data_IF_068818683286
#
_entry.id   IF_068818683286
#
_cell.length_a   1.000
_cell.length_b   1.000
_cell.length_c   1.000
_cell.angle_alpha   90.00
_cell.angle_beta   90.00
_cell.angle_gamma   90.00
#
_symmetry.space_group_name_H-M   'P 1'
#
loop_
_entity.id
_entity.type
_entity.pdbx_description
1 polymer ?
#
# COMPACT_ATOMS: atom_id res chain seq x y z
N UNK A 1 -16.26 -12.41 9.64
CA UNK A 1 -15.75 -11.20 8.82
C UNK A 1 -14.62 -11.32 8.86
N UNK A 2 -13.89 -10.73 9.88
CA UNK A 2 -12.87 -10.74 10.42
C UNK A 2 -11.77 -11.66 10.16
N UNK A 3 -11.69 -12.94 10.29
CA UNK A 3 -11.04 -14.25 10.18
C UNK A 3 -10.80 -13.85 8.35
N UNK A 4 -12.05 -13.64 7.53
CA UNK A 4 -11.59 -13.58 5.73
C UNK A 4 -11.09 -12.53 5.78
N UNK A 5 -10.60 -11.21 6.35
CA UNK A 5 -9.79 -10.05 6.28
C UNK A 5 -8.96 -10.40 6.67
N UNK A 6 -8.38 -11.08 7.95
CA UNK A 6 -7.05 -11.84 8.27
C UNK A 6 -6.23 -12.46 7.20
N UNK A 7 -6.69 -13.72 6.78
CA UNK A 7 -6.90 -14.42 5.52
C UNK A 7 -6.38 -14.28 4.26
N UNK A 8 -7.20 -12.76 3.93
CA UNK A 8 -6.47 -11.92 2.76
C UNK A 8 -5.51 -11.29 2.53
N UNK A 9 -5.18 -10.67 3.97
CA UNK A 9 -4.08 -9.72 4.46
C UNK A 9 -2.60 -10.69 4.10
N UNK A 10 -3.19 -11.99 4.58
CA UNK A 10 -2.06 -13.20 4.91
C UNK A 10 -1.17 -14.03 3.80
N UNK A 11 -2.55 -13.78 2.55
CA UNK A 11 -2.34 -14.61 1.19
C UNK A 11 -1.75 -13.21 0.55
N UNK A 12 -1.78 -12.25 0.89
CA UNK A 12 -1.11 -10.71 0.01
C UNK A 12 0.26 -10.67 0.51
N UNK A 13 0.55 -10.82 1.75
CA UNK A 13 2.03 -10.59 2.71
C UNK A 13 3.07 -11.79 1.82
N UNK A 14 1.81 -13.15 1.58
CA UNK A 14 3.17 -14.15 1.30
C UNK A 14 3.20 -13.66 -0.39
N UNK A 15 2.79 -12.63 -1.13
CA UNK A 15 2.86 -12.63 -2.15
C UNK A 15 3.89 -11.69 -2.34
N UNK A 16 3.80 -10.89 -1.57
CA UNK A 16 4.86 -10.03 -1.38
C UNK A 16 6.46 -10.58 -0.83
N UNK A 17 6.44 -11.36 0.04
CA UNK A 17 7.30 -12.36 0.69
C UNK A 17 8.00 -13.23 -0.86
N UNK A 18 7.22 -13.59 -1.33
CA UNK A 18 7.13 -14.56 -2.60
C UNK A 18 8.41 -13.68 -3.82
N UNK A 19 7.63 -12.69 -3.54
CA UNK A 19 7.93 -11.61 -5.28
C UNK A 19 9.42 -10.72 -4.74
N UNK A 20 9.89 -10.55 -3.38
CA UNK A 20 11.16 -10.73 -2.88
C UNK A 20 12.24 -11.95 -3.30
N UNK A 21 11.46 -12.99 -2.62
CA UNK A 21 11.84 -14.45 -2.94
C UNK A 21 12.73 -14.81 -4.41
N UNK A 22 12.04 -14.00 -5.33
CA UNK A 22 12.17 -13.96 -7.06
C UNK A 22 12.80 -13.12 -7.72
N UNK A 23 12.89 -11.74 -6.88
CA UNK A 23 13.59 -10.79 -7.32
C UNK A 23 15.00 -10.19 -6.82
N UNK A 24 16.01 -10.72 -6.94
CA UNK A 24 17.07 -10.60 -6.48
C UNK A 24 18.19 -9.56 -6.62
N UNK A 25 17.32 -8.72 -7.60
CA UNK A 25 18.13 -7.17 -7.49
C UNK A 25 17.30 -6.33 -6.94
N UNK A 26 15.84 -6.69 -6.02
CA UNK A 26 15.05 -6.19 -4.69
C UNK A 26 13.82 -4.59 -6.11
N UNK A 27 14.28 -4.68 -7.45
CA UNK A 27 13.96 -3.15 -7.95
C UNK A 27 11.92 -3.69 -8.22
N UNK A 28 11.24 -4.77 -8.63
CA UNK A 28 10.30 -5.04 -8.15
C UNK A 28 9.30 -4.77 -6.92
N UNK A 29 9.85 -4.56 -5.92
CA UNK A 29 9.43 -3.88 -5.02
C UNK A 29 9.72 -2.64 -4.21
N UNK A 30 10.87 -1.88 -5.47
CA UNK A 30 11.46 -0.47 -5.47
C UNK A 30 9.79 0.14 -6.13
N UNK A 31 10.01 -0.32 -7.31
CA UNK A 31 8.42 -0.24 -8.45
C UNK A 31 7.18 -0.33 -7.60
N UNK A 32 6.93 -1.22 -6.93
CA UNK A 32 5.71 -1.16 -5.74
C UNK A 32 5.98 -0.22 -5.11
N UNK A 33 7.06 0.21 -4.50
CA UNK A 33 6.83 1.61 -3.30
C UNK A 33 6.62 2.95 -4.06
N UNK A 34 7.57 3.09 -5.30
CA UNK A 34 7.61 4.03 -5.94
C UNK A 34 6.05 3.88 -6.59
N UNK A 35 5.40 3.11 -6.89
CA UNK A 35 3.69 3.13 -7.98
C UNK A 35 3.07 4.02 -6.48
N UNK A 36 3.34 3.13 -4.98
CA UNK A 36 2.38 3.33 -3.68
C UNK A 36 2.64 5.08 -3.46
N UNK A 37 3.57 5.45 -4.07
CA UNK A 37 4.05 6.91 -3.93
C UNK A 37 3.46 7.89 -4.65
N UNK A 38 3.88 7.33 -5.62
CA UNK A 38 2.99 8.29 -6.51
C UNK A 38 1.32 8.04 -6.60
N UNK A 39 0.78 7.03 -6.10
CA UNK A 39 -0.71 7.42 -5.86
C UNK A 39 -0.92 7.99 -4.83
N UNK A 40 -0.23 7.98 -3.50
CA UNK A 40 -0.55 9.01 -2.10
C UNK A 40 -0.42 10.51 -2.67
N UNK A 41 0.73 10.71 -3.77
CA UNK A 41 0.37 12.11 -4.26
C UNK A 41 -0.47 12.67 -5.18
N UNK A 42 -1.35 11.65 -5.72
CA UNK A 42 -2.25 11.68 -6.85
C UNK A 42 -3.83 11.98 -6.22
N UNK A 43 -4.08 10.92 -4.82
CA UNK A 43 -4.57 11.56 -3.32
C UNK A 43 -4.84 12.58 -3.21
N UNK A 44 -3.56 13.35 -3.35
CA UNK A 44 -3.78 15.09 -2.05
C UNK A 44 -4.26 15.55 -3.06
N UNK A 45 -4.32 15.66 -4.45
CA UNK A 45 -4.66 16.67 -5.27
C UNK A 45 -6.22 15.90 -5.36
N UNK A 46 -6.88 14.89 -5.20
CA UNK A 46 -8.13 14.48 -5.30
C UNK A 46 -9.00 15.41 -4.14
N UNK A 47 -8.26 14.88 -2.90
CA UNK A 47 -9.03 15.57 -1.43
C UNK A 47 -8.81 16.92 -1.35
N UNK A 48 -8.04 17.56 -1.96
CA UNK A 48 -8.10 19.35 -2.13
C UNK A 48 -9.23 19.83 -2.84
N UNK A 49 -9.64 18.88 -4.37
CA UNK A 49 -10.58 19.18 -4.99
C UNK A 49 -11.91 18.59 -4.95
N UNK A 50 -11.79 17.82 -3.59
CA UNK A 50 -13.44 17.64 -2.88
C UNK A 50 -14.26 18.40 -2.22
N UNK A 51 -15.44 18.27 -2.74
CA UNK A 51 -16.63 19.27 -2.85
C UNK A 51 -17.33 19.10 -1.00
N UNK A 52 -17.07 17.80 -0.42
CA UNK A 52 -17.94 17.39 0.68
C UNK A 52 -16.95 16.65 2.44
N UNK A 53 -17.76 16.76 3.05
CA UNK A 53 -16.83 16.32 4.27
C UNK A 53 -16.66 14.94 4.19
N UNK A 54 -17.49 14.05 3.91
CA UNK A 54 -17.62 12.16 3.71
C UNK A 54 -16.46 12.21 2.41
N UNK A 55 -16.16 13.02 1.09
CA UNK A 55 -15.31 12.82 0.09
C UNK A 55 -14.13 12.91 0.94
N UNK A 56 -14.19 14.09 1.61
CA UNK A 56 -12.56 14.26 2.57
C UNK A 56 -12.46 13.02 3.30
N UNK A 57 -12.82 12.42 4.11
CA UNK A 57 -12.91 11.33 4.77
C UNK A 57 -12.37 10.03 4.11
N UNK A 58 -13.16 9.97 3.06
CA UNK A 58 -13.35 8.52 1.91
C UNK A 58 -11.20 8.84 1.79
N UNK A 59 -11.11 10.10 1.27
CA UNK A 59 -9.67 9.97 1.02
C UNK A 59 -8.68 10.06 2.26
N UNK A 60 -9.14 10.29 3.17
CA UNK A 60 -8.09 10.11 4.41
C UNK A 60 -7.78 8.66 4.69
N UNK A 61 -9.27 7.77 4.52
CA UNK A 61 -8.53 6.38 5.11
C UNK A 61 -8.36 5.86 3.94
N UNK A 62 -7.96 6.39 2.67
CA UNK A 62 -7.56 5.92 1.39
C UNK A 62 -5.96 6.13 1.40
N UNK A 63 -5.70 7.03 1.98
CA UNK A 63 -4.00 8.18 2.17
C UNK A 63 -3.56 6.75 3.56
N UNK A 64 -4.49 6.76 4.27
CA UNK A 64 -4.01 6.02 5.65
C UNK A 64 -3.58 4.60 5.27
N UNK A 65 -4.61 3.85 4.16
CA UNK A 65 -4.03 2.76 3.53
C UNK A 65 -3.26 2.49 2.80
N UNK A 66 -2.60 3.10 1.91
CA UNK A 66 -1.86 3.58 0.82
C UNK A 66 -0.27 3.60 1.64
N UNK A 67 -0.18 4.34 2.89
CA UNK A 67 0.64 4.61 3.45
C UNK A 67 1.26 3.23 4.57
N UNK A 68 0.22 2.79 5.18
CA UNK A 68 0.43 1.25 5.84
C UNK A 68 0.96 0.33 4.57
N UNK A 69 0.35 0.31 3.58
CA UNK A 69 0.95 -0.69 2.11
C UNK A 69 2.37 0.10 1.99
N UNK A 70 2.91 0.76 2.26
CA UNK A 70 4.25 1.99 2.37
C UNK A 70 5.24 0.74 2.86
N UNK A 71 4.36 1.03 4.27
CA UNK A 71 4.95 0.44 5.66
C UNK A 71 5.26 -0.88 5.50
N UNK A 72 4.62 -1.78 4.95
CA UNK A 72 4.32 -3.14 4.96
C UNK A 72 5.44 -3.37 3.71
N UNK A 73 5.39 -2.88 2.53
CA UNK A 73 6.36 -3.14 1.11
C UNK A 73 7.79 -2.90 1.85
N UNK A 74 8.03 -1.76 2.12
CA UNK A 74 9.87 -1.41 3.39
C UNK A 74 10.13 -2.48 3.95
N UNK A 75 9.14 -2.60 5.36
CA UNK A 75 9.24 -3.41 5.93
C UNK A 75 9.91 -5.08 5.37
N UNK A 76 9.08 -5.38 4.30
CA UNK A 76 9.65 -6.66 4.09
C UNK A 76 10.68 -7.02 3.33
N UNK A 77 10.62 -5.54 2.10
CA UNK A 77 12.10 -5.59 1.28
C UNK A 77 13.58 -5.27 2.61
N UNK A 78 12.98 -4.65 4.06
CA UNK A 78 14.30 -5.17 4.77
C UNK A 78 14.81 -5.97 5.37
N UNK A 79 14.21 -7.11 5.40
CA UNK A 79 14.07 -8.50 5.74
C UNK A 79 14.97 -9.17 5.19
N UNK A 80 15.88 -10.11 6.28
CA UNK A 80 17.11 -10.99 5.85
C UNK A 80 16.60 -11.71 4.60
#
# INVERSE_FOLDING_TARGET
>A
MFDAMTDTLTQDMSKILQTKAQDLSGERLRNIEAALHATAQQLRVHWSAASDQAARNDFIVLHDGINAAQDIVAHIASMP
#
